data_IF_875011931194
#
_entry.id   IF_875011931194
#
_cell.length_a   1.000
_cell.length_b   1.000
_cell.length_c   1.000
_cell.angle_alpha   90.00
_cell.angle_beta   90.00
_cell.angle_gamma   90.00
#
_symmetry.space_group_name_H-M   'P 1'
#
loop_
_entity.id
_entity.type
_entity.pdbx_description
1 polymer ?
#
# COMPACT_ATOMS: atom_id res chain seq x y z
N UNK A 1 48.31 -52.03 -22.15
CA UNK A 1 49.72 -51.54 -22.22
C UNK A 1 50.10 -50.93 -20.78
N UNK A 2 50.33 -51.47 -19.71
CA UNK A 2 52.15 -51.07 -19.78
C UNK A 2 52.52 -49.35 -19.14
N UNK A 3 52.85 -49.54 -18.05
CA UNK A 3 54.11 -49.90 -17.01
C UNK A 3 53.71 -49.30 -15.59
N UNK A 4 53.99 -49.99 -14.51
CA UNK A 4 55.22 -50.49 -13.96
C UNK A 4 55.88 -49.61 -13.00
N UNK A 5 56.07 -50.18 -11.50
CA UNK A 5 56.95 -49.45 -10.33
C UNK A 5 55.88 -48.86 -9.24
N UNK A 6 56.18 -49.50 -8.12
CA UNK A 6 56.93 -50.07 -7.33
C UNK A 6 58.04 -49.55 -6.13
N UNK A 7 57.97 -49.73 -5.25
CA UNK A 7 58.94 -49.44 -3.92
C UNK A 7 58.87 -48.04 -3.13
N UNK A 8 58.64 -48.58 -1.75
CA UNK A 8 58.65 -47.56 -0.84
C UNK A 8 60.10 -47.40 -0.65
N UNK A 9 60.52 -46.73 0.36
CA UNK A 9 61.00 -46.62 1.97
C UNK A 9 60.07 -45.75 2.67
N UNK A 10 60.10 -45.99 4.21
CA UNK A 10 59.54 -45.54 5.06
C UNK A 10 60.98 -44.75 5.76
N UNK A 11 60.45 -43.44 6.41
CA UNK A 11 61.16 -42.60 7.14
C UNK A 11 60.15 -42.65 8.34
N UNK A 12 60.33 -42.65 9.30
CA UNK A 12 59.90 -41.77 10.94
C UNK A 12 60.38 -40.19 11.00
N UNK A 13 59.54 -39.94 11.72
CA UNK A 13 59.38 -38.38 11.89
C UNK A 13 60.27 -37.69 12.89
N UNK A 14 61.45 -36.80 13.03
CA UNK A 14 61.60 -35.88 13.88
C UNK A 14 61.42 -34.44 13.75
N UNK A 15 60.22 -34.16 14.54
CA UNK A 15 59.90 -32.43 14.63
C UNK A 15 60.11 -32.20 16.10
N UNK A 16 61.08 -31.83 16.83
CA UNK A 16 61.15 -31.08 18.04
C UNK A 16 60.09 -30.17 18.60
N UNK A 17 59.84 -30.67 19.74
CA UNK A 17 58.54 -29.55 20.25
C UNK A 17 59.57 -28.44 20.97
N UNK A 18 58.84 -27.11 20.72
CA UNK A 18 59.28 -26.11 21.68
C UNK A 18 58.90 -25.64 22.82
N UNK A 19 59.97 -25.54 23.81
CA UNK A 19 59.27 -25.41 25.67
C UNK A 19 58.61 -24.24 25.68
N UNK A 20 57.79 -23.69 24.77
CA UNK A 20 57.70 -21.75 25.09
C UNK A 20 56.55 -21.49 25.55
N UNK A 21 55.34 -22.48 25.20
CA UNK A 21 53.94 -21.75 24.97
C UNK A 21 53.13 -21.47 26.14
N UNK A 22 53.47 -20.84 27.04
CA UNK A 22 52.95 -19.96 28.20
C UNK A 22 51.34 -19.58 28.37
N UNK A 23 51.06 -20.92 29.12
CA UNK A 23 49.70 -19.78 29.68
C UNK A 23 49.69 -18.79 30.74
N UNK A 24 48.42 -17.88 30.13
CA UNK A 24 48.33 -17.11 31.10
C UNK A 24 46.71 -17.11 31.00
N UNK A 25 45.63 -17.51 32.33
CA UNK A 25 44.35 -17.50 31.97
C UNK A 25 43.86 -15.73 31.99
N UNK A 26 42.96 -15.96 31.02
CA UNK A 26 42.25 -14.21 30.62
C UNK A 26 41.24 -14.83 31.52
N UNK A 27 40.57 -14.05 32.51
CA UNK A 27 39.20 -14.04 33.04
C UNK A 27 38.30 -12.89 32.63
N UNK A 28 37.05 -13.52 31.99
CA UNK A 28 36.46 -12.11 31.75
C UNK A 28 35.79 -11.10 32.11
N UNK A 29 36.38 -9.96 32.01
CA UNK A 29 35.63 -8.63 32.84
C UNK A 29 34.57 -8.24 32.09
N UNK A 30 33.08 -8.43 32.47
CA UNK A 30 31.51 -8.51 31.92
C UNK A 30 31.83 -6.79 32.31
N UNK A 31 31.78 -5.71 30.95
CA UNK A 31 31.57 -4.27 30.83
C UNK A 31 29.84 -4.13 30.59
N UNK A 32 28.78 -4.84 31.37
CA UNK A 32 27.44 -3.95 31.11
C UNK A 32 27.96 -2.36 31.14
N UNK A 33 27.39 -1.81 29.87
CA UNK A 33 27.16 -0.15 30.43
C UNK A 33 26.75 -0.08 28.81
N UNK A 34 25.45 -0.46 28.94
CA UNK A 34 24.10 0.54 27.89
C UNK A 34 24.45 1.83 27.75
N UNK A 35 24.81 2.56 26.72
CA UNK A 35 24.35 4.16 26.61
C UNK A 35 23.20 4.25 25.00
N UNK A 36 22.37 3.73 25.26
CA UNK A 36 21.82 3.69 23.99
C UNK A 36 21.34 5.48 24.57
N UNK A 37 21.75 6.11 23.48
CA UNK A 37 21.12 7.58 23.59
C UNK A 37 20.00 7.85 22.98
N UNK A 38 18.87 8.34 23.26
CA UNK A 38 17.38 8.31 22.73
C UNK A 38 17.32 9.34 21.72
N UNK A 39 17.08 8.84 20.14
CA UNK A 39 16.34 9.97 19.34
C UNK A 39 15.33 8.95 19.20
N UNK A 40 14.34 8.29 20.12
CA UNK A 40 12.86 7.93 19.20
C UNK A 40 12.56 9.13 18.97
N UNK A 41 12.72 9.67 17.70
CA UNK A 41 11.65 10.16 16.61
C UNK A 41 11.02 9.61 16.64
N UNK A 42 10.14 10.12 17.44
CA UNK A 42 8.18 9.81 16.99
C UNK A 42 8.26 10.06 15.61
N UNK A 43 7.75 10.25 14.91
CA UNK A 43 7.49 10.49 13.45
C UNK A 43 6.05 10.42 13.60
N UNK A 44 5.54 11.29 13.99
CA UNK A 44 3.88 11.46 14.11
C UNK A 44 3.05 11.54 12.57
N UNK A 45 3.66 10.36 11.97
CA UNK A 45 2.85 10.39 10.76
C UNK A 45 1.00 10.69 10.99
N UNK A 46 0.61 12.10 10.52
CA UNK A 46 -0.53 12.02 10.18
C UNK A 46 -1.11 11.13 9.43
N UNK A 47 -1.39 9.70 10.04
CA UNK A 47 -2.64 8.68 8.90
C UNK A 47 -3.98 9.81 8.92
N UNK A 48 -4.38 10.32 7.58
CA UNK A 48 -5.98 10.48 7.19
C UNK A 48 -6.40 8.94 7.46
N UNK A 49 -7.79 9.81 8.19
CA UNK A 49 -8.49 8.55 7.89
C UNK A 49 -9.83 8.36 6.50
N UNK A 50 -9.77 7.47 6.07
CA UNK A 50 -10.98 6.96 4.56
C UNK A 50 -12.07 7.02 5.02
N UNK A 51 -12.74 8.37 4.74
CA UNK A 51 -13.99 8.30 5.07
C UNK A 51 -14.87 7.84 3.84
N UNK A 52 -14.09 7.90 2.67
CA UNK A 52 -14.84 7.12 1.48
C UNK A 52 -13.65 6.09 1.12
N UNK A 53 -14.29 5.06 1.41
CA UNK A 53 -13.53 3.87 0.95
C UNK A 53 -13.29 4.13 -0.22
N UNK A 54 -12.16 2.96 -1.02
CA UNK A 54 -11.88 2.77 -2.58
C UNK A 54 -12.86 1.66 -2.56
N UNK A 55 -13.80 1.60 -3.87
CA UNK A 55 -14.76 0.22 -4.51
C UNK A 55 -15.67 0.14 -3.60
N UNK A 56 -16.69 1.30 -2.68
CA UNK A 56 -17.39 1.83 -2.16
C UNK A 56 -18.65 1.85 -2.94
N UNK A 57 -19.68 1.63 -2.26
CA UNK A 57 -21.56 2.24 -3.09
C UNK A 57 -21.00 3.65 -3.53
N UNK A 58 -21.69 3.70 -4.83
CA UNK A 58 -21.86 5.36 -4.75
C UNK A 58 -23.54 5.46 -5.38
N UNK A 59 -24.04 6.51 -5.43
CA UNK A 59 -24.70 7.14 -6.32
C UNK A 59 -24.62 7.76 -7.37
N UNK A 60 -25.32 7.21 -8.93
CA UNK A 60 -24.85 7.83 -10.02
C UNK A 60 -26.22 7.92 -10.71
N UNK A 61 -26.18 8.75 -12.07
CA UNK A 61 -27.41 9.35 -12.53
C UNK A 61 -26.45 9.29 -13.90
N UNK A 62 -27.07 9.14 -15.26
CA UNK A 62 -26.78 8.67 -16.65
C UNK A 62 -26.67 9.96 -16.77
N UNK A 63 -26.37 10.54 -17.41
CA UNK A 63 -26.20 12.19 -18.05
C UNK A 63 -26.85 12.18 -19.55
N UNK A 64 -28.26 11.52 -19.26
CA UNK A 64 -28.71 11.97 -20.42
C UNK A 64 -29.58 13.36 -20.75
N UNK A 65 -29.98 13.71 -19.52
CA UNK A 65 -30.27 15.30 -19.19
C UNK A 65 -29.65 15.70 -17.93
N UNK A 66 -29.52 16.99 -17.75
CA UNK A 66 -28.91 17.53 -15.90
C UNK A 66 -29.32 16.96 -15.47
N UNK A 67 -28.90 16.56 -13.60
CA UNK A 67 -28.95 15.83 -12.82
C UNK A 67 -30.48 16.49 -12.06
N UNK A 68 -30.36 17.95 -12.17
CA UNK A 68 -31.06 18.20 -11.71
C UNK A 68 -32.24 19.60 -11.76
N UNK A 69 -33.28 20.43 -11.78
CA UNK A 69 -33.44 21.83 -11.39
C UNK A 69 -33.80 22.84 -10.68
N UNK A 70 -33.12 23.43 -10.10
CA UNK A 70 -31.81 24.33 -11.00
C UNK A 70 -30.67 23.23 -11.27
N UNK A 71 -29.98 22.97 -12.09
CA UNK A 71 -28.64 22.50 -12.30
C UNK A 71 -27.23 22.20 -11.12
N UNK A 72 -27.84 23.48 -9.76
CA UNK A 72 -27.11 22.98 -9.15
C UNK A 72 -27.52 22.56 -7.55
N UNK A 73 -28.86 22.08 -7.43
CA UNK A 73 -30.35 21.87 -6.41
C UNK A 73 -29.24 20.28 -6.54
N UNK A 74 -28.56 19.30 -7.13
CA UNK A 74 -28.47 18.23 -6.71
C UNK A 74 -27.17 17.91 -6.27
N UNK A 75 -26.25 19.18 -6.11
CA UNK A 75 -24.68 19.34 -4.88
C UNK A 75 -25.50 19.43 -4.10
N UNK A 76 -26.71 19.60 -3.34
CA UNK A 76 -27.22 19.95 -1.68
C UNK A 76 -27.09 18.76 -1.31
N UNK A 77 -26.75 19.01 0.28
CA UNK A 77 -26.41 17.69 0.78
C UNK A 77 -27.68 16.70 1.29
N UNK A 78 -28.97 18.03 1.28
CA UNK A 78 -30.63 17.60 1.29
C UNK A 78 -31.19 17.02 0.23
N UNK A 79 -30.20 17.36 -1.11
CA UNK A 79 -30.78 16.49 -1.78
C UNK A 79 -31.47 15.04 -2.74
N UNK A 80 -32.63 14.95 -2.60
CA UNK A 80 -32.72 13.22 -3.06
C UNK A 80 -32.31 13.04 -4.00
N UNK A 81 -31.07 12.13 -3.93
CA UNK A 81 -30.84 10.73 -4.74
C UNK A 81 -32.07 9.66 -5.10
N UNK A 82 -32.87 9.53 -4.36
CA UNK A 82 -33.60 8.17 -4.04
C UNK A 82 -33.60 7.39 -5.54
N UNK A 83 -33.92 8.23 -6.51
CA UNK A 83 -34.12 7.43 -8.02
C UNK A 83 -32.85 7.65 -8.70
N UNK A 84 -31.54 7.70 -8.14
CA UNK A 84 -30.43 7.37 -8.65
C UNK A 84 -30.01 6.10 -8.89
N UNK A 85 -29.37 5.28 -9.44
CA UNK A 85 -29.02 4.17 -9.32
C UNK A 85 -27.46 4.17 -8.41
N UNK A 86 -27.43 2.79 -8.40
CA UNK A 86 -26.37 2.38 -6.72
C UNK A 86 -25.12 1.65 -7.88
N UNK A 87 -23.80 1.75 -7.36
CA UNK A 87 -23.08 1.04 -7.95
C UNK A 87 -21.58 1.22 -7.46
N UNK A 88 -20.87 0.31 -7.26
CA UNK A 88 -19.85 0.07 -6.48
C UNK A 88 -18.44 1.09 -7.63
N UNK A 89 -17.59 2.08 -7.08
CA UNK A 89 -16.87 3.13 -7.72
C UNK A 89 -15.44 2.12 -8.37
N UNK A 90 -15.22 2.34 -9.74
CA UNK A 90 -14.82 1.93 -11.00
C UNK A 90 -15.59 1.98 -12.11
N UNK A 91 -16.42 3.07 -12.10
CA UNK A 91 -17.02 3.20 -13.45
C UNK A 91 -15.99 3.50 -14.61
N UNK A 92 -16.58 2.56 -15.88
CA UNK A 92 -15.95 2.86 -16.82
C UNK A 92 -16.83 1.58 -17.70
N UNK A 93 -16.37 2.65 -19.27
CA UNK A 93 -17.26 2.03 -20.45
C UNK A 93 -16.86 0.53 -21.31
N UNK A 94 -15.56 -0.28 -20.13
CA UNK A 94 -15.09 -1.21 -20.50
C UNK A 94 -14.02 -1.12 -21.70
N UNK A 95 -12.65 -0.96 -21.14
CA UNK A 95 -11.65 -0.97 -22.15
C UNK A 95 -10.52 -2.15 -22.05
N UNK A 96 -10.41 -2.71 -22.74
CA UNK A 96 -9.17 -4.24 -22.68
C UNK A 96 -9.84 -5.60 -21.70
N UNK A 97 -8.88 -5.39 -20.62
CA UNK A 97 -9.21 -6.53 -19.54
C UNK A 97 -9.81 -5.95 -18.20
N UNK A 98 -10.05 -4.81 -18.31
CA UNK A 98 -10.88 -4.42 -16.71
C UNK A 98 -12.25 -4.65 -16.66
N UNK A 99 -12.02 -5.86 -15.53
CA UNK A 99 -13.78 -5.89 -15.65
C UNK A 99 -14.05 -4.59 -14.36
N UNK A 100 -14.49 -3.68 -14.91
CA UNK A 100 -15.26 -2.72 -14.20
C UNK A 100 -16.09 -2.88 -13.35
N UNK A 101 -16.38 -2.43 -11.94
CA UNK A 101 -17.20 -2.89 -10.62
C UNK A 101 -18.47 -2.39 -11.14
N UNK A 102 -18.73 -1.18 -12.01
CA UNK A 102 -20.09 -0.58 -12.13
C UNK A 102 -19.23 -0.35 -14.05
N UNK A 103 -20.44 -0.83 -14.96
CA UNK A 103 -20.18 -1.13 -16.08
C UNK A 103 -21.03 0.23 -16.75
N UNK A 104 -20.47 0.74 -17.99
CA UNK A 104 -21.28 2.19 -18.50
C UNK A 104 -21.63 1.86 -19.80
N UNK A 105 -22.45 0.72 -20.08
CA UNK A 105 -22.69 0.48 -21.33
C UNK A 105 -23.28 1.36 -22.07
N UNK A 106 -24.11 2.39 -21.99
CA UNK A 106 -24.51 3.55 -22.55
C UNK A 106 -23.52 4.61 -23.14
N UNK A 107 -22.23 4.57 -22.21
CA UNK A 107 -21.37 5.57 -22.54
C UNK A 107 -20.15 5.44 -24.03
N UNK A 108 -20.04 6.56 -24.66
CA UNK A 108 -20.70 7.90 -24.71
C UNK A 108 -21.90 8.11 -26.06
N UNK A 109 -22.29 6.93 -25.98
CA UNK A 109 -23.59 6.88 -27.56
C UNK A 109 -24.96 6.95 -26.46
N UNK A 110 -25.37 6.87 -25.61
CA UNK A 110 -26.89 7.33 -25.26
C UNK A 110 -26.50 8.28 -23.90
N UNK A 111 -25.53 8.46 -23.74
CA UNK A 111 -25.06 9.61 -22.56
C UNK A 111 -23.92 9.87 -22.47
N UNK A 112 -23.42 11.13 -22.58
CA UNK A 112 -21.69 11.43 -22.80
C UNK A 112 -21.08 12.31 -21.38
N UNK A 113 -21.94 12.15 -20.32
CA UNK A 113 -21.72 12.34 -18.96
C UNK A 113 -22.09 11.62 -18.03
N UNK A 114 -21.98 11.75 -16.38
CA UNK A 114 -22.18 10.81 -15.35
C UNK A 114 -22.12 11.55 -14.33
N UNK A 115 -23.24 11.88 -13.32
CA UNK A 115 -23.36 12.46 -12.23
C UNK A 115 -22.92 11.54 -10.89
N UNK A 116 -22.37 11.78 -10.26
CA UNK A 116 -21.65 10.77 -8.89
C UNK A 116 -21.83 11.77 -7.60
N UNK A 117 -22.87 10.84 -6.78
CA UNK A 117 -23.20 11.21 -5.23
C UNK A 117 -22.85 10.49 -4.32
N UNK A 118 -21.89 10.60 -3.31
CA UNK A 118 -21.46 10.04 -2.53
C UNK A 118 -21.77 10.80 -0.83
N UNK A 119 -22.90 10.19 -0.01
CA UNK A 119 -22.47 10.93 1.25
C UNK A 119 -21.62 10.05 2.32
N UNK A 120 -20.86 10.92 2.98
CA UNK A 120 -20.05 10.06 4.24
C UNK A 120 -20.73 10.85 5.78
N UNK A 121 -19.90 10.49 6.75
CA UNK A 121 -20.27 10.75 8.31
C UNK A 121 -19.09 11.67 8.40
N UNK A 122 -18.86 12.84 9.66
CA UNK A 122 -18.04 12.98 10.20
C UNK A 122 -18.04 12.74 11.86
N UNK A 123 -17.90 12.22 12.68
CA UNK A 123 -18.25 12.33 13.94
C UNK A 123 -17.52 13.19 14.70
N UNK A 124 -16.45 13.46 14.34
CA UNK A 124 -15.33 14.27 15.50
C UNK A 124 -14.98 15.34 14.28
N UNK A 125 -15.61 16.76 14.40
CA UNK A 125 -15.44 17.68 13.23
C UNK A 125 -14.12 18.71 13.61
N UNK A 126 -14.49 18.64 15.33
CA UNK A 126 -13.54 19.69 16.24
C UNK A 126 -11.72 19.26 15.41
N UNK A 127 -11.37 18.49 15.23
CA UNK A 127 -10.34 17.96 14.65
C UNK A 127 -9.80 18.01 13.20
N UNK A 128 -10.59 18.16 12.51
CA UNK A 128 -10.49 17.89 11.21
C UNK A 128 -9.73 19.56 10.53
N UNK A 129 -8.43 19.31 10.19
CA UNK A 129 -8.03 20.11 9.80
C UNK A 129 -7.58 20.14 8.31
N UNK A 130 -7.76 19.31 7.61
CA UNK A 130 -8.62 19.23 5.63
C UNK A 130 -9.15 18.20 5.48
N UNK A 131 -9.70 18.51 4.68
CA UNK A 131 -10.21 17.02 3.60
C UNK A 131 -9.58 17.34 2.64
N UNK A 132 -9.12 15.80 2.19
CA UNK A 132 -8.62 15.45 0.97
C UNK A 132 -9.16 14.26 0.12
N UNK A 133 -9.66 14.74 -1.41
CA UNK A 133 -10.55 14.03 -2.25
C UNK A 133 -9.68 13.83 -3.35
N UNK A 134 -9.40 12.07 -2.97
CA UNK A 134 -8.55 11.74 -4.39
C UNK A 134 -9.30 10.91 -5.76
N UNK A 135 -8.89 11.09 -6.47
CA UNK A 135 -9.96 10.68 -7.69
C UNK A 135 -8.37 9.93 -8.49
N UNK A 136 -8.76 8.68 -8.96
CA UNK A 136 -8.40 8.25 -9.78
C UNK A 136 -9.33 8.18 -11.38
N UNK A 137 -8.78 8.67 -12.43
CA UNK A 137 -9.43 8.51 -14.04
C UNK A 137 -9.11 8.39 -14.88
N UNK A 138 -9.39 7.84 -15.92
CA UNK A 138 -8.58 7.74 -17.08
C UNK A 138 -9.69 8.39 -18.22
N UNK A 139 -9.19 9.23 -19.48
CA UNK A 139 -9.94 9.11 -20.39
C UNK A 139 -11.16 10.05 -20.53
N UNK A 140 -11.79 10.93 -19.18
CA UNK A 140 -12.70 11.83 -19.24
C UNK A 140 -14.09 11.21 -18.90
#
# INVERSE_FOLDING_TARGET
MAKRGAVMPAAWPKRNVDPGKAGSTLRPVLFKRLTLCGLLLLAVSASGESLVPDYSNWKYLEGKAEASDPPTAWRSLAFDDGHWKEGRSGFSVGFGSYNAPTPLWGMPRNYPSLFLRKKFTLDDIEWVQSLVMRVDYDDG
#
